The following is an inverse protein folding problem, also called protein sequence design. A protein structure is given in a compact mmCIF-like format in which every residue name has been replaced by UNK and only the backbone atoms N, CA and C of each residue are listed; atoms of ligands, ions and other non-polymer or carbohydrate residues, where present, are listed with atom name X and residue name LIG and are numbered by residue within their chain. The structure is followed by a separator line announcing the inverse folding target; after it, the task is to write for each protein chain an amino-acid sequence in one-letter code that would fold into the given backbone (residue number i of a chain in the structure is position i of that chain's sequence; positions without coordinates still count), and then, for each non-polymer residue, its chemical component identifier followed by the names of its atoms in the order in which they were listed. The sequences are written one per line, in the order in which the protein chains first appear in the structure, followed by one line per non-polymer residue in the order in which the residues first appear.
data_IF_025312026188
#
_entry.id   IF_025312026188
#
_cell.length_a   1.000
_cell.length_b   1.000
_cell.length_c   1.000
_cell.angle_alpha   90.00
_cell.angle_beta   90.00
_cell.angle_gamma   90.00
#
_symmetry.space_group_name_H-M   'P 1'
#
loop_
_entity.id
_entity.type
_entity.pdbx_description
1 polymer ?
#
# COMPACT_ATOMS: atom_id res chain seq x y z
N UNK A 1 9.55 -10.99 -37.71
CA UNK A 1 9.99 -10.20 -37.54
C UNK A 1 11.31 -10.03 -36.45
N UNK A 2 12.39 -9.96 -36.95
CA UNK A 2 13.31 -10.26 -35.99
C UNK A 2 13.33 -9.91 -34.31
N UNK A 3 13.35 -10.60 -33.33
CA UNK A 3 13.19 -10.28 -32.32
C UNK A 3 14.33 -9.35 -31.44
N UNK A 4 15.49 -9.43 -32.15
CA UNK A 4 16.56 -8.61 -31.91
C UNK A 4 16.50 -7.11 -32.14
N UNK A 5 15.14 -6.84 -32.80
CA UNK A 5 15.25 -5.41 -33.29
C UNK A 5 14.03 -5.16 -32.29
N UNK A 6 12.89 -6.13 -31.96
CA UNK A 6 11.66 -5.94 -31.25
C UNK A 6 12.41 -5.76 -29.26
N UNK A 7 13.45 -6.03 -29.52
CA UNK A 7 14.02 -6.12 -27.97
C UNK A 7 14.96 -4.69 -28.14
N UNK A 8 15.24 -3.95 -28.76
CA UNK A 8 16.11 -2.86 -28.95
C UNK A 8 15.14 -1.54 -29.27
N UNK A 9 14.04 -1.98 -29.23
CA UNK A 9 12.67 -1.21 -29.32
C UNK A 9 11.83 -0.72 -28.32
N UNK A 10 11.78 -2.14 -27.74
CA UNK A 10 11.16 -2.07 -26.10
C UNK A 10 12.45 -1.46 -25.29
N UNK A 11 14.11 -2.17 -25.57
CA UNK A 11 14.71 -1.11 -24.85
C UNK A 11 15.02 0.38 -24.35
N UNK A 12 15.04 1.05 -25.98
CA UNK A 12 14.22 2.05 -26.21
C UNK A 12 13.49 2.85 -25.52
N UNK A 13 12.23 2.13 -25.30
CA UNK A 13 10.98 2.76 -24.90
C UNK A 13 11.17 2.92 -23.56
N UNK A 14 11.66 1.79 -22.64
CA UNK A 14 11.77 1.59 -20.85
C UNK A 14 12.91 2.88 -21.03
N UNK A 15 13.70 2.99 -21.75
CA UNK A 15 15.03 3.97 -21.30
C UNK A 15 14.28 5.80 -21.67
N UNK A 16 13.74 5.91 -22.55
CA UNK A 16 12.78 7.04 -22.42
C UNK A 16 11.76 7.20 -21.74
N UNK A 17 11.27 6.39 -20.59
CA UNK A 17 10.47 6.26 -19.90
C UNK A 17 10.38 7.48 -18.32
N UNK A 18 9.59 8.17 -18.00
CA UNK A 18 9.73 9.02 -17.39
C UNK A 18 9.97 8.31 -15.97
N UNK A 19 9.24 6.79 -15.87
CA UNK A 19 9.69 6.03 -14.78
C UNK A 19 11.12 5.40 -14.27
N UNK A 20 11.79 5.54 -15.34
CA UNK A 20 13.18 4.98 -15.20
C UNK A 20 13.76 6.20 -14.23
N UNK A 21 13.79 7.58 -14.68
CA UNK A 21 13.71 8.85 -14.18
C UNK A 21 14.01 8.85 -12.68
N UNK A 22 12.56 8.20 -12.11
CA UNK A 22 12.06 8.16 -10.46
C UNK A 22 12.88 7.34 -10.41
N UNK A 23 13.35 5.93 -10.77
CA UNK A 23 14.16 4.95 -10.43
C UNK A 23 15.33 5.37 -9.96
N UNK A 24 16.13 6.03 -10.57
CA UNK A 24 17.64 6.87 -10.97
C UNK A 24 18.07 7.38 -9.88
N UNK A 25 16.62 8.14 -9.49
CA UNK A 25 17.44 9.24 -7.78
C UNK A 25 17.85 7.94 -7.21
N UNK A 26 17.36 6.95 -6.93
CA UNK A 26 17.42 5.89 -5.46
C UNK A 26 19.03 5.23 -5.51
N UNK A 27 19.68 5.12 -6.72
CA UNK A 27 21.16 4.66 -7.39
C UNK A 27 22.01 5.89 -6.68
N UNK A 28 22.27 7.17 -7.29
CA UNK A 28 23.04 7.80 -7.36
C UNK A 28 23.43 8.79 -6.34
N UNK A 29 24.37 8.19 -5.10
CA UNK A 29 25.10 9.22 -4.82
C UNK A 29 24.21 10.44 -3.25
N UNK A 30 24.15 10.23 -2.26
CA UNK A 30 24.40 11.70 -1.25
C UNK A 30 24.21 13.03 -1.82
N UNK A 31 22.79 13.34 -1.52
CA UNK A 31 22.23 14.85 -1.68
C UNK A 31 20.88 14.83 -0.70
N UNK A 32 20.98 15.62 -0.07
CA UNK A 32 19.49 15.72 0.99
C UNK A 32 19.11 16.27 -0.09
N UNK A 33 17.65 15.02 0.22
CA UNK A 33 16.38 15.12 -0.30
C UNK A 33 15.59 15.56 0.91
N UNK A 34 14.71 16.54 0.72
CA UNK A 34 13.72 17.28 1.43
C UNK A 34 12.83 16.29 1.33
N UNK A 35 11.63 15.79 2.44
CA UNK A 35 11.47 14.74 2.96
C UNK A 35 10.16 14.43 1.92
N UNK A 36 10.71 13.86 0.80
CA UNK A 36 9.86 13.64 -0.06
C UNK A 36 8.34 12.43 0.04
N UNK A 37 7.32 12.95 0.08
CA UNK A 37 6.45 12.77 -0.03
C UNK A 37 6.26 11.19 -0.40
N UNK A 38 5.98 10.08 0.70
CA UNK A 38 6.42 8.77 0.36
C UNK A 38 5.63 8.67 -0.99
N UNK A 39 6.00 8.05 -2.33
CA UNK A 39 5.63 7.18 -3.22
C UNK A 39 4.18 6.66 -2.74
N UNK A 40 3.29 6.54 -3.18
CA UNK A 40 2.17 5.97 -2.87
C UNK A 40 2.27 4.41 -3.17
N UNK A 41 2.21 3.70 -1.89
CA UNK A 41 2.15 2.09 -2.14
C UNK A 41 0.98 1.84 -2.58
N UNK A 42 1.19 1.60 -4.29
CA UNK A 42 0.01 1.03 -4.71
C UNK A 42 -0.71 -0.08 -3.95
N UNK A 43 -1.33 -0.02 -3.35
CA UNK A 43 -2.58 -0.73 -3.07
C UNK A 43 -2.48 -1.51 -1.33
N UNK A 44 -2.42 -0.45 -0.25
CA UNK A 44 -2.75 -0.99 1.24
C UNK A 44 -3.73 -0.56 1.27
N UNK A 45 -4.92 -1.12 0.80
CA UNK A 45 -6.48 -0.84 1.22
C UNK A 45 -6.46 -0.43 2.65
N UNK A 46 -5.45 -0.19 3.78
CA UNK A 46 -6.23 0.49 4.39
C UNK A 46 -4.92 1.59 5.31
N UNK A 47 -5.25 2.92 6.11
CA UNK A 47 -4.91 3.64 6.80
C UNK A 47 -3.69 3.26 7.23
N UNK A 48 -2.40 4.38 6.91
CA UNK A 48 -1.33 3.45 7.42
C UNK A 48 -0.69 3.74 8.80
N UNK A 49 -1.93 4.38 9.54
CA UNK A 49 -0.82 5.31 10.66
C UNK A 49 -1.82 4.07 12.00
N UNK A 50 -2.22 2.84 11.49
CA UNK A 50 -2.83 1.78 12.14
C UNK A 50 -1.58 1.41 13.21
N UNK A 51 -0.93 0.73 13.86
CA UNK A 51 -0.61 -0.55 14.94
C UNK A 51 -1.28 -1.17 14.54
N UNK A 52 -0.78 -2.35 13.49
CA UNK A 52 -1.05 -3.40 13.05
C UNK A 52 -1.45 -4.36 14.24
N UNK A 53 -2.21 -4.66 14.58
CA UNK A 53 -1.80 -5.58 15.97
C UNK A 53 -1.66 -7.09 15.69
N UNK A 54 -1.98 -7.95 16.97
CA UNK A 54 -0.73 -9.58 16.82
C UNK A 54 -1.93 -10.11 16.11
N UNK A 55 -0.62 -10.98 15.20
CA UNK A 55 -1.81 -12.23 14.92
C UNK A 55 -2.24 -13.40 15.40
N UNK A 56 -3.42 -13.06 16.05
CA UNK A 56 -3.81 -14.31 16.93
C UNK A 56 -4.49 -15.50 16.25
N UNK A 57 -4.62 -16.62 17.09
CA UNK A 57 -5.02 -18.05 16.84
C UNK A 57 -6.11 -18.48 16.80
N UNK A 58 -6.46 -18.04 18.27
CA UNK A 58 -7.81 -17.86 18.94
C UNK A 58 -8.54 -16.43 19.28
N UNK A 59 -9.71 -16.57 19.38
CA UNK A 59 -10.34 -15.33 19.61
C UNK A 59 -10.35 -14.99 21.46
N UNK A 60 -9.67 -15.93 22.31
CA UNK A 60 -9.43 -15.38 23.41
C UNK A 60 -8.11 -15.04 23.68
N UNK A 61 -7.00 -15.22 22.42
CA UNK A 61 -5.65 -14.24 22.59
C UNK A 61 -5.95 -13.08 22.19
N UNK A 62 -6.83 -12.33 21.85
CA UNK A 62 -7.04 -10.83 21.26
C UNK A 62 -7.45 -10.30 22.50
N UNK A 63 -6.39 -9.02 22.48
CA UNK A 63 -6.73 -8.18 23.49
C UNK A 63 -7.80 -6.95 23.15
N UNK A 64 -7.77 -6.79 21.95
CA UNK A 64 -9.07 -5.57 21.41
C UNK A 64 -9.01 -6.23 20.19
N UNK A 65 -10.29 -5.80 19.20
CA UNK A 65 -10.71 -5.72 18.46
C UNK A 65 -10.02 -5.79 17.11
N UNK A 66 -9.27 -5.23 17.08
CA UNK A 66 -7.94 -4.79 15.95
C UNK A 66 -6.67 -6.18 15.54
N UNK A 67 -6.57 -6.47 16.77
CA UNK A 67 -5.93 -7.81 16.73
C UNK A 67 -7.29 -9.29 15.59
N UNK A 68 -8.33 -9.01 15.77
CA UNK A 68 -8.95 -10.03 14.88
C UNK A 68 -8.74 -9.03 13.41
N UNK A 69 -8.73 -7.74 13.20
CA UNK A 69 -8.60 -7.33 11.69
C UNK A 69 -7.31 -7.89 11.10
N UNK A 70 -6.06 -7.88 11.90
CA UNK A 70 -5.08 -8.61 10.98
C UNK A 70 -5.04 -10.12 11.27
N UNK A 71 -5.79 -10.54 11.82
CA UNK A 71 -6.42 -11.83 11.22
C UNK A 71 -7.30 -11.94 10.52
N UNK A 72 -8.28 -11.37 10.31
CA UNK A 72 -9.13 -11.62 9.31
C UNK A 72 -8.61 -11.17 7.76
N UNK A 73 -7.51 -10.00 7.72
CA UNK A 73 -6.63 -9.68 6.48
C UNK A 73 -5.97 -10.97 5.74
N UNK A 74 -5.37 -11.54 6.78
CA UNK A 74 -4.63 -13.11 6.37
C UNK A 74 -6.13 -13.91 6.43
N UNK A 75 -6.39 -14.51 6.65
CA UNK A 75 -7.45 -15.20 6.53
C UNK A 75 -8.67 -15.28 5.74
N UNK A 76 -9.18 -14.08 4.78
CA UNK A 76 -10.32 -13.86 4.14
C UNK A 76 -9.62 -13.75 2.38
N UNK A 77 -10.08 -14.13 1.82
CA UNK A 77 -9.93 -13.50 0.27
C UNK A 77 -9.99 -12.40 0.10
N UNK A 78 -9.31 -11.92 -0.63
CA UNK A 78 -9.11 -10.21 -0.63
C UNK A 78 -10.26 -9.37 -1.00
N UNK A 79 -10.89 -10.13 -1.94
CA UNK A 79 -12.65 -9.49 -2.38
C UNK A 79 -13.51 -9.52 -1.00
N UNK A 80 -13.58 -10.12 0.06
CA UNK A 80 -14.12 -10.82 1.03
C UNK A 80 -13.60 -9.47 1.75
N UNK A 81 -12.34 -9.22 2.41
CA UNK A 81 -11.73 -8.56 3.03
C UNK A 81 -11.87 -7.07 2.79
N UNK A 82 -12.07 -6.67 1.47
CA UNK A 82 -12.69 -5.46 1.06
C UNK A 82 -13.47 -5.46 1.18
N UNK A 83 -14.50 -5.89 0.99
CA UNK A 83 -16.28 -5.69 1.43
C UNK A 83 -16.06 -5.16 2.55
N UNK A 84 -15.40 -5.78 3.92
CA UNK A 84 -16.09 -5.60 5.47
C UNK A 84 -14.69 -4.48 5.23
N UNK A 85 -13.87 -4.09 5.15
CA UNK A 85 -12.62 -3.42 5.42
C UNK A 85 -12.89 -1.67 4.92
N UNK A 86 -13.82 -1.49 3.64
CA UNK A 86 -13.59 -0.32 2.89
C UNK A 86 -15.29 0.06 3.10
N UNK A 87 -15.22 1.89 3.16
CA UNK A 87 -16.62 2.89 3.25
C UNK A 87 -16.75 2.60 1.66
N UNK A 88 -17.45 3.94 1.40
CA UNK A 88 -18.09 4.56 0.60
C UNK A 88 -17.06 5.83 0.00
N UNK A 89 -16.93 5.86 -1.57
CA UNK A 89 -16.16 6.89 -1.52
C UNK A 89 -15.21 8.13 -0.89
N UNK A 90 -14.28 6.63 -0.26
CA UNK A 90 -12.97 7.06 -0.67
C UNK A 90 -12.76 7.00 0.85
N UNK A 91 -13.64 6.29 2.28
CA UNK A 91 -13.81 6.37 3.19
C UNK A 91 -13.66 7.38 3.99
N UNK A 92 -13.86 8.64 3.62
CA UNK A 92 -14.16 9.81 4.30
C UNK A 92 -14.81 9.85 5.40
N UNK A 93 -15.67 9.14 5.62
CA UNK A 93 -17.09 8.91 6.61
C UNK A 93 -16.40 8.40 7.46
N UNK A 94 -15.86 7.33 7.29
CA UNK A 94 -15.09 6.31 8.07
C UNK A 94 -13.84 6.40 8.84
N UNK A 95 -13.18 7.77 7.86
CA UNK A 95 -11.85 8.14 8.78
C UNK A 95 -12.53 9.03 9.90
N UNK A 96 -13.67 9.98 9.54
CA UNK A 96 -14.36 11.22 9.95
C UNK A 96 -15.07 10.78 11.40
N UNK A 97 -15.53 9.59 11.62
CA UNK A 97 -15.73 8.89 12.90
C UNK A 97 -14.69 8.20 14.03
N UNK A 98 -13.71 7.87 13.04
CA UNK A 98 -12.34 7.59 14.17
C UNK A 98 -12.04 8.53 14.41
N UNK A 99 -11.65 9.59 13.82
CA UNK A 99 -10.99 11.20 14.13
C UNK A 99 -11.97 11.25 15.59
N UNK A 100 -13.07 11.92 15.80
CA UNK A 100 -14.25 11.95 15.65
C UNK A 100 -14.04 11.15 17.40
N UNK A 101 -13.42 10.34 17.61
CA UNK A 101 -12.91 9.78 18.62
C UNK A 101 -11.69 10.22 19.58
N UNK A 102 -10.97 10.71 19.17
CA UNK A 102 -9.90 11.25 19.45
C UNK A 102 -9.91 13.01 19.82
N UNK A 103 -11.10 12.86 19.62
CA UNK A 103 -11.90 14.35 20.51
C UNK A 103 -12.65 14.48 21.81
#
# INVERSE_FOLDING_TARGET
MNDLTSRRAFLKFLASSPLLGSLGAACTTNRDVPPAETPERLGTLGEPDQELGELVSSPDEALDVFDLRVTAERALPPAHYGYIATGVDGDVTLRANREAFAR
#
